data_IF_032113041342
#
_entry.id   IF_032113041342
#
_cell.length_a   1.000
_cell.length_b   1.000
_cell.length_c   1.000
_cell.angle_alpha   90.00
_cell.angle_beta   90.00
_cell.angle_gamma   90.00
#
_symmetry.space_group_name_H-M   'P 1'
#
loop_
_entity.id
_entity.type
_entity.pdbx_description
1 polymer ?
#
# COMPACT_ATOMS: atom_id res chain seq x y z
N UNK A 1 -1.48 -17.18 19.27
CA UNK A 1 -0.84 -16.06 18.83
C UNK A 1 -1.60 -15.75 17.46
N UNK A 2 -2.69 -14.59 17.49
CA UNK A 2 -3.06 -14.68 16.14
C UNK A 2 -2.20 -13.97 15.16
N UNK A 3 -1.99 -14.42 13.90
CA UNK A 3 -1.48 -13.95 12.52
C UNK A 3 -2.60 -12.73 12.80
N UNK A 4 -2.20 -11.44 12.84
CA UNK A 4 -2.68 -9.99 12.38
C UNK A 4 -2.32 -10.44 10.74
N UNK A 5 -4.24 -11.05 10.11
CA UNK A 5 -3.85 -10.97 8.60
C UNK A 5 -3.07 -9.98 8.13
N UNK A 6 -2.54 -10.07 6.99
CA UNK A 6 -1.75 -8.84 5.70
C UNK A 6 -3.64 -8.91 5.65
N UNK A 7 -3.50 -6.72 5.30
CA UNK A 7 -4.33 -6.56 4.46
C UNK A 7 -4.18 -7.04 3.04
N UNK A 8 -5.42 -7.42 2.16
CA UNK A 8 -5.11 -8.42 0.70
C UNK A 8 -5.30 -6.86 0.02
N UNK A 9 -4.91 -7.02 -1.06
CA UNK A 9 -4.95 -5.92 -2.14
C UNK A 9 -6.12 -6.02 -2.24
N UNK A 10 -7.39 -7.04 -2.40
CA UNK A 10 -8.86 -6.89 -2.65
C UNK A 10 -9.17 -5.69 -1.98
N UNK A 11 -9.09 -5.93 -0.11
CA UNK A 11 -10.00 -4.88 1.39
C UNK A 11 -9.13 -3.68 0.60
N UNK A 12 -8.09 -3.27 0.62
CA UNK A 12 -7.36 -2.23 -0.05
C UNK A 12 -8.10 -1.64 -1.25
N UNK A 13 -8.36 -2.41 -2.49
CA UNK A 13 -8.92 -1.78 -3.30
C UNK A 13 -10.41 -1.21 -2.73
N UNK A 14 -10.96 -2.27 -2.22
CA UNK A 14 -12.63 -1.41 -1.64
C UNK A 14 -12.98 -0.63 -0.99
N UNK A 15 -11.69 -0.28 -0.02
CA UNK A 15 -11.39 0.79 1.24
C UNK A 15 -11.34 2.36 -0.04
N UNK A 16 -10.31 2.22 -0.83
CA UNK A 16 -10.04 3.36 -1.72
C UNK A 16 -11.56 4.16 -2.42
N UNK A 17 -11.85 2.78 -3.05
CA UNK A 17 -13.05 2.96 -4.40
C UNK A 17 -14.02 3.74 -3.30
N UNK A 18 -14.27 3.58 -1.72
CA UNK A 18 -15.26 4.40 -1.05
C UNK A 18 -14.61 6.10 -0.94
N UNK A 19 -13.01 6.18 -1.56
CA UNK A 19 -12.97 7.65 -1.28
C UNK A 19 -13.48 8.66 -2.82
N UNK A 20 -13.34 10.20 -2.10
CA UNK A 20 -13.30 10.91 -3.78
C UNK A 20 -11.92 10.80 -4.37
N UNK A 21 -12.08 10.78 -5.71
CA UNK A 21 -11.38 11.05 -6.72
C UNK A 21 -9.87 11.24 -6.66
N UNK A 22 -9.99 12.35 -5.64
CA UNK A 22 -9.34 13.71 -5.34
C UNK A 22 -9.01 13.43 -4.41
N UNK A 23 -8.47 12.57 -3.38
CA UNK A 23 -8.46 11.94 -2.50
C UNK A 23 -7.35 11.82 -2.66
N UNK A 24 -6.62 11.57 -1.36
CA UNK A 24 -5.02 11.42 -1.57
C UNK A 24 -4.35 10.44 -0.13
N UNK A 25 -3.61 9.58 -0.55
CA UNK A 25 -3.07 8.62 0.23
C UNK A 25 -1.96 8.94 0.86
N UNK A 26 -1.89 8.66 2.11
CA UNK A 26 -0.81 8.69 3.02
C UNK A 26 -0.35 7.59 3.35
N UNK A 27 0.99 7.79 3.79
CA UNK A 27 1.74 6.20 4.37
C UNK A 27 2.49 6.60 6.03
N UNK A 28 2.08 5.94 6.67
CA UNK A 28 2.68 6.18 8.40
C UNK A 28 4.01 6.45 7.82
N UNK A 29 4.81 6.51 8.53
CA UNK A 29 6.59 6.65 8.41
C UNK A 29 6.99 7.47 9.93
N UNK A 30 8.03 6.98 10.28
CA UNK A 30 8.86 7.34 11.38
C UNK A 30 8.99 8.95 11.71
N UNK A 31 8.75 9.72 10.84
CA UNK A 31 8.34 11.08 10.94
C UNK A 31 6.76 11.46 11.47
N UNK A 32 5.67 10.63 10.93
CA UNK A 32 4.54 11.17 11.04
C UNK A 32 3.81 10.73 9.14
N UNK A 33 2.77 11.65 8.54
CA UNK A 33 2.52 10.79 7.32
C UNK A 33 2.97 11.65 6.38
N UNK A 34 3.44 10.45 5.61
CA UNK A 34 4.50 10.69 4.26
C UNK A 34 3.24 10.57 2.70
N UNK A 35 3.16 11.68 1.97
CA UNK A 35 2.62 11.42 0.38
C UNK A 35 3.03 9.72 -0.22
N UNK A 36 2.48 8.92 -0.76
CA UNK A 36 2.64 8.20 -1.88
C UNK A 36 2.84 8.95 -3.17
N UNK A 37 4.08 8.77 -3.86
CA UNK A 37 4.38 9.36 -4.67
C UNK A 37 4.37 8.51 -6.05
N UNK A 38 4.43 6.86 -5.79
CA UNK A 38 4.57 6.21 -6.61
C UNK A 38 4.17 4.75 -6.36
N UNK A 39 3.77 3.78 -6.82
CA UNK A 39 3.45 2.52 -6.63
C UNK A 39 4.43 1.58 -7.42
N UNK A 40 4.96 0.69 -6.99
CA UNK A 40 5.82 -0.47 -7.84
C UNK A 40 4.96 -1.91 -7.49
N UNK A 41 5.29 -2.95 -8.59
CA UNK A 41 4.48 -4.07 -8.29
C UNK A 41 5.30 -4.82 -8.74
N UNK A 42 5.79 -5.99 -7.49
CA UNK A 42 6.42 -7.50 -7.87
C UNK A 42 5.97 -8.25 -8.25
N UNK A 43 5.98 -9.10 -9.06
CA UNK A 43 5.04 -10.41 -9.46
C UNK A 43 5.79 -11.16 -8.45
N UNK A 44 4.74 -12.28 -8.16
CA UNK A 44 5.04 -13.42 -7.49
C UNK A 44 6.23 -14.15 -7.92
N UNK A 45 6.96 -13.97 -6.77
CA UNK A 45 8.62 -15.11 -7.06
C UNK A 45 8.10 -16.58 -6.97
N UNK A 46 7.25 -17.61 -7.64
CA UNK A 46 7.25 -18.54 -7.11
C UNK A 46 5.78 -19.32 -6.09
N UNK A 47 5.77 -20.40 -5.89
CA UNK A 47 4.72 -20.72 -5.51
C UNK A 47 4.57 -20.42 -3.55
N UNK A 48 5.58 -19.87 -2.81
CA UNK A 48 5.54 -19.03 -1.39
C UNK A 48 6.05 -17.32 -1.41
N UNK A 49 5.96 -17.15 -2.36
CA UNK A 49 6.04 -15.41 -2.67
C UNK A 49 4.80 -14.95 -3.76
N UNK A 50 3.62 -14.18 -2.73
CA UNK A 50 2.66 -13.47 -3.19
C UNK A 50 3.20 -12.26 -4.01
N UNK A 51 2.24 -11.94 -4.94
CA UNK A 51 2.27 -10.72 -5.83
C UNK A 51 2.36 -9.59 -4.39
N UNK A 52 3.48 -8.16 -4.94
CA UNK A 52 3.51 -7.41 -3.71
C UNK A 52 3.16 -5.98 -4.42
N UNK A 53 2.75 -4.82 -3.85
CA UNK A 53 2.73 -3.33 -4.26
C UNK A 53 3.30 -2.28 -2.99
N UNK A 54 4.72 -1.84 -3.86
CA UNK A 54 5.33 -0.97 -3.25
C UNK A 54 5.03 0.42 -3.11
N UNK A 55 4.25 0.53 -1.99
CA UNK A 55 4.09 2.10 -1.70
C UNK A 55 5.48 3.44 -1.63
N UNK A 56 5.77 3.88 -2.27
CA UNK A 56 6.86 4.92 -2.33
C UNK A 56 6.52 6.33 -1.57
N UNK A 57 7.27 6.58 -0.70
CA UNK A 57 6.62 7.81 -0.28
C UNK A 57 7.63 9.02 -1.21
N UNK A 58 7.19 10.09 -1.22
CA UNK A 58 7.78 10.98 -1.80
C UNK A 58 8.48 11.60 -1.00
N UNK A 59 10.17 11.68 -1.50
CA UNK A 59 11.08 12.23 -1.06
C UNK A 59 11.38 13.93 -1.36
N UNK A 60 10.38 14.47 -2.32
CA UNK A 60 10.74 15.71 -2.48
C UNK A 60 10.12 16.62 -1.59
N UNK A 61 10.60 17.05 -0.49
CA UNK A 61 10.67 18.34 0.40
C UNK A 61 10.42 19.42 -0.28
#
# INVERSE_FOLDING_TARGET
MAEEGAVTVAQLIEELARMPKDAVVLMESDGGLSLVSALDFVAALGPAAPAEVILLPNMNE
#
